data_IF_889002988864
#
_entry.id   IF_889002988864
#
_cell.length_a   1.000
_cell.length_b   1.000
_cell.length_c   1.000
_cell.angle_alpha   90.00
_cell.angle_beta   90.00
_cell.angle_gamma   90.00
#
_symmetry.space_group_name_H-M   'P 1'
#
loop_
_entity.id
_entity.type
_entity.pdbx_description
1 polymer ?
#
# COMPACT_ATOMS: atom_id res chain seq x y z
N UNK A 1 -26.32 14.18 -14.25
CA UNK A 1 -25.17 14.59 -13.01
C UNK A 1 -24.06 14.08 -13.38
N UNK A 2 -23.11 14.89 -13.37
CA UNK A 2 -21.97 14.51 -13.63
C UNK A 2 -21.48 13.16 -12.72
N UNK A 3 -21.55 11.63 -12.82
CA UNK A 3 -21.07 10.53 -12.38
C UNK A 3 -19.08 10.58 -12.38
N UNK A 4 -18.62 11.70 -11.91
CA UNK A 4 -17.46 11.75 -11.86
C UNK A 4 -17.17 11.17 -10.64
N UNK A 5 -16.38 10.03 -9.66
CA UNK A 5 -16.44 9.80 -8.56
C UNK A 5 -15.38 10.80 -8.27
N UNK A 6 -15.61 11.13 -6.73
CA UNK A 6 -14.93 11.98 -6.17
C UNK A 6 -13.46 12.42 -5.55
N UNK A 7 -12.61 12.94 -5.97
CA UNK A 7 -11.44 13.65 -5.61
C UNK A 7 -11.23 12.58 -4.50
N UNK A 8 -11.71 13.21 -3.57
CA UNK A 8 -11.47 12.46 -2.45
C UNK A 8 -11.78 11.23 -1.85
N UNK A 9 -12.81 10.17 -2.61
CA UNK A 9 -12.24 8.67 -2.10
C UNK A 9 -11.14 8.22 -2.98
N UNK A 10 -10.74 8.90 -4.38
CA UNK A 10 -9.30 8.44 -4.57
C UNK A 10 -8.05 8.75 -3.73
N UNK A 11 -8.17 9.64 -3.27
CA UNK A 11 -7.06 10.31 -2.55
C UNK A 11 -6.80 9.61 -1.10
N UNK A 12 -8.35 9.36 -0.89
CA UNK A 12 -8.42 8.04 0.91
C UNK A 12 -7.97 6.94 0.54
N UNK A 13 -8.47 6.03 -0.36
CA UNK A 13 -8.14 4.66 -1.42
C UNK A 13 -6.64 4.99 -1.56
N UNK A 14 -6.01 5.73 -1.91
CA UNK A 14 -4.10 5.77 -2.18
C UNK A 14 -3.44 6.05 -0.52
N UNK A 15 -4.13 6.71 -0.28
CA UNK A 15 -3.53 6.84 1.66
C UNK A 15 -3.57 4.91 1.93
N UNK A 16 -4.89 4.94 2.55
CA UNK A 16 -5.24 3.83 2.61
C UNK A 16 -4.38 1.72 2.21
N UNK A 17 -4.29 2.40 0.69
CA UNK A 17 -3.68 1.51 -0.09
C UNK A 17 -1.98 1.41 0.74
N UNK A 18 -1.18 2.71 0.47
CA UNK A 18 0.02 3.08 1.21
C UNK A 18 -0.15 2.29 2.62
N UNK A 19 -0.40 2.87 3.77
CA UNK A 19 -0.47 2.28 4.91
C UNK A 19 -0.67 0.90 4.89
N UNK A 20 -1.92 0.26 4.25
CA UNK A 20 -2.10 -1.45 4.07
C UNK A 20 -0.75 -2.08 3.59
N UNK A 21 -0.42 -1.63 2.55
CA UNK A 21 1.27 -2.02 2.30
C UNK A 21 2.32 -1.89 2.88
N UNK A 22 2.30 -1.27 3.44
CA UNK A 22 3.79 -0.33 4.29
C UNK A 22 3.44 -1.31 5.89
N UNK A 23 2.45 -1.05 6.13
CA UNK A 23 2.48 -2.02 7.28
C UNK A 23 2.53 -3.86 6.95
N UNK A 24 1.87 -4.16 6.44
CA UNK A 24 1.83 -5.93 5.91
C UNK A 24 3.42 -5.91 5.26
N UNK A 25 3.45 -5.35 4.36
CA UNK A 25 4.93 -5.40 3.82
C UNK A 25 6.05 -5.59 4.68
N UNK A 26 6.66 -3.73 5.63
CA UNK A 26 7.10 -3.85 6.53
C UNK A 26 6.93 -4.77 7.54
N UNK A 27 6.26 -5.63 8.41
CA UNK A 27 5.77 -6.05 8.99
C UNK A 27 6.33 -7.78 8.46
N UNK A 28 5.72 -8.27 7.19
CA UNK A 28 6.38 -9.36 6.87
C UNK A 28 7.97 -9.47 6.54
N UNK A 29 8.38 -8.46 5.82
CA UNK A 29 10.06 -8.55 6.07
C UNK A 29 10.58 -8.32 7.08
N UNK A 30 10.27 -7.22 8.10
CA UNK A 30 10.60 -7.45 9.44
C UNK A 30 10.66 -8.68 10.13
N UNK A 31 10.09 -9.30 9.69
CA UNK A 31 9.35 -10.81 10.13
C UNK A 31 11.08 -12.00 10.13
N UNK A 32 10.87 -11.65 9.09
CA UNK A 32 11.89 -12.55 7.91
C UNK A 32 13.50 -12.04 8.57
N UNK A 33 13.64 -10.97 8.07
CA UNK A 33 14.47 -10.06 8.62
C UNK A 33 15.30 -10.03 10.38
N UNK A 34 14.79 -10.15 10.87
CA UNK A 34 14.60 -10.11 12.03
C UNK A 34 14.90 -9.02 12.67
N UNK A 35 13.96 -7.75 12.28
CA UNK A 35 14.22 -6.33 12.34
C UNK A 35 12.63 -5.92 12.73
N UNK A 36 11.60 -6.87 14.01
CA UNK A 36 10.83 -6.87 14.25
C UNK A 36 10.71 -5.77 15.75
N UNK A 37 10.13 -4.93 16.33
CA UNK A 37 10.48 -4.48 17.54
C UNK A 37 8.87 -4.48 18.42
N UNK A 38 9.22 -4.24 19.55
CA UNK A 38 8.08 -4.14 20.55
C UNK A 38 6.91 -3.60 19.81
N UNK A 39 6.57 -2.99 19.35
CA UNK A 39 5.93 -1.65 18.97
C UNK A 39 5.15 -1.90 17.15
N UNK A 40 6.46 -2.97 16.44
CA UNK A 40 6.53 -2.78 15.09
C UNK A 40 7.23 -3.15 14.52
N UNK A 41 8.25 -2.99 13.65
CA UNK A 41 9.20 -2.84 12.91
C UNK A 41 10.14 -1.72 12.75
N UNK A 42 11.27 -2.17 12.62
CA UNK A 42 12.68 -1.10 12.09
C UNK A 42 13.24 -1.70 11.09
N UNK A 43 13.28 -1.08 9.72
CA UNK A 43 13.66 -1.69 8.28
C UNK A 43 14.78 -0.52 8.28
N UNK A 44 15.77 -0.70 8.21
CA UNK A 44 17.33 -0.05 7.74
C UNK A 44 18.32 -0.75 6.30
N UNK A 45 18.86 0.16 5.59
CA UNK A 45 19.28 -0.28 4.67
C UNK A 45 18.59 -1.57 3.35
N UNK A 46 18.84 -2.36 3.36
CA UNK A 46 18.28 -3.66 1.96
C UNK A 46 17.04 -3.90 2.69
N UNK A 47 16.47 -4.26 3.70
CA UNK A 47 14.92 -4.60 4.04
C UNK A 47 14.11 -3.64 3.67
N UNK A 48 14.41 -2.42 3.77
CA UNK A 48 13.74 -0.82 3.73
C UNK A 48 13.80 -0.58 1.95
N UNK A 49 14.65 -0.90 1.15
CA UNK A 49 14.44 -0.91 -0.35
C UNK A 49 13.83 -1.74 -0.37
N UNK A 50 14.04 -3.66 -0.07
CA UNK A 50 13.10 -4.19 -0.57
C UNK A 50 11.45 -4.33 -0.24
N UNK A 51 11.30 -3.21 1.36
CA UNK A 51 9.86 -2.72 1.53
C UNK A 51 8.84 -1.30 0.65
N UNK A 52 10.03 -0.69 -0.04
CA UNK A 52 9.97 0.39 -1.40
C UNK A 52 9.39 -0.56 -2.57
N UNK A 53 10.31 -1.30 -3.09
CA UNK A 53 10.19 -2.44 -4.15
C UNK A 53 8.68 -3.43 -4.14
N UNK A 54 8.28 -3.42 -3.09
CA UNK A 54 6.62 -4.08 -2.63
C UNK A 54 5.86 -3.28 -2.81
N UNK A 55 6.28 -1.85 -2.44
CA UNK A 55 4.82 -1.06 -2.36
C UNK A 55 5.01 -0.36 -4.16
N UNK A 56 6.08 0.20 -5.18
CA UNK A 56 5.87 0.24 -5.65
C UNK A 56 5.15 -0.71 -6.86
N UNK A 57 5.65 -2.00 -6.50
CA UNK A 57 4.54 -3.63 -7.26
C UNK A 57 3.74 -3.23 -7.28
N UNK A 58 2.93 -3.60 -5.89
CA UNK A 58 1.50 -3.45 -5.45
C UNK A 58 0.97 -2.21 -6.36
N UNK A 59 1.69 -1.18 -6.57
CA UNK A 59 0.77 0.01 -7.22
C UNK A 59 0.39 -0.12 -8.67
N UNK A 60 2.09 -0.50 -9.19
CA UNK A 60 2.31 -0.95 -10.15
C UNK A 60 1.28 -2.02 -11.03
N UNK A 61 1.08 -3.21 -10.13
CA UNK A 61 -0.24 -4.29 -10.23
C UNK A 61 -1.14 -3.88 -10.29
N UNK A 62 -1.84 -3.12 -9.44
CA UNK A 62 -3.28 -2.88 -8.64
C UNK A 62 -3.15 -1.87 -9.85
N UNK A 63 -2.65 -0.94 -10.85
CA UNK A 63 -2.75 -0.36 -11.99
C UNK A 63 -3.29 -1.48 -13.12
N UNK A 64 -2.59 -2.22 -13.45
CA UNK A 64 -2.34 -2.81 -14.44
C UNK A 64 -4.24 -3.34 -14.17
N UNK A 65 -4.62 -4.13 -12.95
CA UNK A 65 -5.80 -5.14 -12.68
C UNK A 65 -6.84 -3.67 -12.36
N UNK A 66 -7.00 -2.77 -12.85
CA UNK A 66 -8.19 -1.59 -13.03
C UNK A 66 -8.72 -1.03 -11.68
N UNK A 67 -7.52 -1.26 -10.42
CA UNK A 67 -7.56 -0.41 -9.57
C UNK A 67 -7.21 -0.82 -8.28
N UNK A 68 -6.62 -0.71 -7.33
CA UNK A 68 -6.31 -0.94 -5.81
C UNK A 68 -7.40 -1.49 -5.51
N UNK A 69 -6.73 -1.74 -3.93
CA UNK A 69 -7.76 -2.87 -3.13
C UNK A 69 -9.12 -2.04 -2.52
N UNK A 70 -8.39 -0.57 -1.89
CA UNK A 70 -9.14 0.44 -1.26
C UNK A 70 -9.98 0.76 -2.32
N UNK A 71 -9.54 1.17 -3.52
CA UNK A 71 -10.31 1.75 -4.42
C UNK A 71 -11.33 0.67 -5.05
N UNK A 72 -11.50 -0.45 -4.61
CA UNK A 72 -12.40 -1.41 -4.61
C UNK A 72 -13.47 -1.45 -4.19
N UNK A 73 -12.67 -1.27 -2.49
CA UNK A 73 -13.87 -1.16 -1.24
C UNK A 73 -14.64 0.34 -1.35
N UNK A 74 -14.22 1.66 -1.60
CA UNK A 74 -14.70 2.46 -1.85
C UNK A 74 -15.25 2.99 -2.94
N UNK A 75 -14.79 1.64 -3.95
CA UNK A 75 -16.12 2.20 -4.82
C UNK A 75 -15.78 3.57 -5.74
N UNK A 76 -14.39 3.56 -5.62
CA UNK A 76 -13.65 5.30 -6.37
C UNK A 76 -12.62 4.41 -7.73
N UNK A 77 -13.37 3.69 -8.07
CA UNK A 77 -12.46 3.34 -9.14
C UNK A 77 -13.43 4.32 -10.58
N UNK A 78 -12.40 5.10 -11.25
CA UNK A 78 -12.70 5.71 -12.20
C UNK A 78 -12.72 4.94 -13.93
#
# INVERSE_FOLDING_TARGET
MSDRVPTWRIVLAAILDFITVFVLGGWVIARFTGNLTESGFQLSGMPALILFAVIIAYFVLARRMGGTLWQRILRARR
#
